data_IF_354161342228
#
_entry.id   IF_354161342228
#
_cell.length_a   1.000
_cell.length_b   1.000
_cell.length_c   1.000
_cell.angle_alpha   90.00
_cell.angle_beta   90.00
_cell.angle_gamma   90.00
#
_symmetry.space_group_name_H-M   'P 1'
#
loop_
_entity.id
_entity.type
_entity.pdbx_description
1 polymer ?
#
# COMPACT_ATOMS: atom_id res chain seq x y z
N UNK A 1 1.36 -43.95 -27.16
CA UNK A 1 0.34 -43.70 -27.98
C UNK A 1 -0.47 -42.45 -27.33
N UNK A 2 0.01 -41.31 -27.83
CA UNK A 2 -1.01 -40.02 -27.54
C UNK A 2 -2.00 -39.96 -28.29
N UNK A 3 -3.22 -39.71 -27.76
CA UNK A 3 -4.50 -39.51 -28.47
C UNK A 3 -4.97 -37.28 -28.00
N UNK A 4 -4.75 -36.74 -29.72
CA UNK A 4 -5.39 -35.60 -29.42
C UNK A 4 -7.11 -35.62 -29.58
N UNK A 5 -7.25 -34.12 -28.28
CA UNK A 5 -8.55 -34.15 -28.61
C UNK A 5 -8.65 -32.96 -29.52
N UNK A 6 -9.11 -32.96 -31.04
CA UNK A 6 -9.10 -32.31 -31.72
C UNK A 6 -10.60 -30.64 -30.70
N UNK A 7 -9.88 -29.24 -31.25
CA UNK A 7 -11.02 -28.34 -30.92
C UNK A 7 -11.72 -27.92 -32.20
N UNK A 8 -13.16 -27.75 -31.69
CA UNK A 8 -14.29 -27.04 -32.54
C UNK A 8 -14.13 -25.87 -32.40
N UNK A 9 -14.23 -25.07 -33.76
CA UNK A 9 -14.25 -24.38 -34.26
C UNK A 9 -15.65 -23.30 -34.33
N UNK A 10 -16.29 -22.70 -33.42
CA UNK A 10 -17.65 -21.75 -33.88
C UNK A 10 -16.94 -20.47 -34.13
N UNK A 11 -17.38 -19.75 -35.25
CA UNK A 11 -17.71 -18.62 -35.73
C UNK A 11 -19.17 -18.14 -35.55
N UNK A 12 -19.18 -16.72 -34.59
CA UNK A 12 -20.03 -16.00 -35.09
C UNK A 12 -19.62 -14.96 -35.01
N UNK A 13 -20.05 -14.03 -36.24
CA UNK A 13 -20.08 -13.16 -36.77
C UNK A 13 -21.55 -12.28 -36.34
N UNK A 14 -21.28 -11.19 -35.99
CA UNK A 14 -22.19 -10.18 -35.82
C UNK A 14 -22.22 -8.70 -35.74
N UNK A 15 -22.75 -8.36 -37.04
CA UNK A 15 -22.74 -7.08 -37.47
C UNK A 15 -23.14 -5.65 -36.92
N UNK A 16 -22.70 -5.11 -36.33
CA UNK A 16 -23.42 -3.55 -35.89
C UNK A 16 -23.19 -2.55 -36.70
N UNK A 17 -24.74 -2.07 -37.43
CA UNK A 17 -24.39 -0.79 -38.67
C UNK A 17 -24.57 0.04 -37.64
N UNK A 18 -24.06 1.36 -38.74
CA UNK A 18 -24.04 2.59 -38.79
C UNK A 18 -25.47 3.24 -39.11
N UNK A 19 -26.03 3.71 -37.90
CA UNK A 19 -27.04 4.80 -38.05
C UNK A 19 -26.84 6.16 -37.36
N UNK A 20 -26.42 7.37 -38.77
CA UNK A 20 -26.41 8.20 -38.43
C UNK A 20 -27.91 8.70 -38.23
N UNK A 21 -28.19 9.47 -37.44
CA UNK A 21 -29.51 10.66 -37.30
C UNK A 21 -29.40 12.06 -37.20
N UNK A 22 -29.45 13.18 -38.19
CA UNK A 22 -29.18 14.41 -38.11
C UNK A 22 -30.64 15.11 -36.98
N UNK A 23 -30.68 15.67 -36.18
CA UNK A 23 -31.93 16.75 -35.18
C UNK A 23 -31.30 17.89 -35.00
N UNK A 24 -31.46 18.61 -35.78
CA UNK A 24 -31.50 20.32 -35.36
C UNK A 24 -32.84 20.46 -34.94
N UNK A 25 -33.35 21.60 -33.78
CA UNK A 25 -34.43 22.73 -33.69
C UNK A 25 -33.72 23.69 -33.06
N UNK A 26 -33.92 24.90 -33.49
CA UNK A 26 -34.49 26.21 -33.14
C UNK A 26 -33.73 27.17 -31.70
N UNK A 27 -32.88 27.90 -32.56
CA UNK A 27 -33.06 29.07 -31.55
C UNK A 27 -34.39 29.88 -30.72
N UNK A 28 -34.42 30.14 -29.39
CA UNK A 28 -35.06 31.07 -29.36
C UNK A 28 -34.45 31.96 -27.78
N UNK A 29 -33.79 32.88 -27.88
CA UNK A 29 -33.44 33.98 -26.90
C UNK A 29 -34.27 34.68 -26.48
N UNK A 30 -34.93 34.80 -25.68
CA UNK A 30 -35.48 36.12 -25.40
C UNK A 30 -34.47 36.38 -23.89
N UNK A 31 -34.33 38.13 -23.69
CA UNK A 31 -33.23 38.34 -22.81
C UNK A 31 -34.16 38.33 -21.31
N UNK A 32 -33.26 38.28 -20.42
CA UNK A 32 -33.58 38.64 -19.49
C UNK A 32 -32.01 39.47 -18.09
N UNK A 33 -31.69 39.82 -17.95
CA UNK A 33 -30.93 40.57 -16.71
C UNK A 33 -30.65 39.57 -15.81
N UNK A 34 -29.81 39.27 -14.76
CA UNK A 34 -28.90 39.13 -14.05
C UNK A 34 -27.96 39.46 -13.26
N UNK A 35 -27.86 41.39 -12.73
CA UNK A 35 -27.05 40.91 -11.61
C UNK A 35 -27.48 40.29 -10.34
N UNK A 36 -26.58 39.27 -9.61
CA UNK A 36 -25.75 39.60 -8.15
C UNK A 36 -25.56 38.21 -7.64
N UNK A 37 -24.31 39.06 -7.23
CA UNK A 37 -23.60 38.04 -6.22
C UNK A 37 -23.63 36.79 -6.07
N UNK A 38 -22.69 36.10 -6.40
CA UNK A 38 -21.92 34.80 -6.00
C UNK A 38 -20.98 34.83 -5.01
N UNK A 39 -21.10 35.45 -3.71
CA UNK A 39 -20.39 34.51 -2.74
C UNK A 39 -20.44 33.57 -2.62
N UNK A 40 -19.32 32.88 -3.35
CA UNK A 40 -19.23 31.62 -3.20
C UNK A 40 -18.49 31.15 -1.81
N UNK A 41 -19.64 30.81 -1.24
CA UNK A 41 -19.24 29.61 0.10
C UNK A 41 -18.21 28.68 0.17
N UNK A 42 -16.93 28.93 0.25
CA UNK A 42 -16.14 27.76 0.26
C UNK A 42 -16.42 26.83 1.45
N UNK A 43 -16.71 25.75 0.84
CA UNK A 43 -17.35 24.26 1.69
C UNK A 43 -15.99 23.61 2.27
N UNK A 44 -15.95 24.53 3.67
CA UNK A 44 -14.09 24.22 4.15
C UNK A 44 -14.70 22.23 4.40
N UNK A 45 -13.48 21.70 3.57
CA UNK A 45 -13.45 20.76 4.02
C UNK A 45 -12.73 19.93 5.54
N UNK A 46 -13.65 19.64 6.13
CA UNK A 46 -13.27 19.63 7.60
C UNK A 46 -12.53 18.06 7.47
N UNK A 47 -10.98 18.45 7.79
CA UNK A 47 -10.23 17.72 7.50
C UNK A 47 -10.48 16.75 8.75
N UNK A 48 -10.33 15.14 8.84
CA UNK A 48 -10.51 14.04 9.92
C UNK A 48 -9.11 13.92 10.59
N UNK A 49 -8.13 14.85 10.27
CA UNK A 49 -7.09 14.77 11.17
C UNK A 49 -6.66 15.94 12.21
N UNK A 50 -6.59 15.51 13.61
CA UNK A 50 -6.30 16.47 14.30
C UNK A 50 -5.69 17.80 13.45
N UNK A 51 -5.55 18.83 13.48
CA UNK A 51 -4.44 19.65 13.04
C UNK A 51 -3.07 20.10 14.17
N UNK A 52 -3.56 20.11 15.50
CA UNK A 52 -2.88 20.07 16.90
C UNK A 52 -2.03 19.00 16.24
N UNK A 53 -2.16 17.92 15.95
CA UNK A 53 -1.04 16.93 15.96
C UNK A 53 -0.57 16.59 14.44
N UNK A 54 -0.39 17.92 13.87
CA UNK A 54 0.20 17.87 11.98
C UNK A 54 1.02 18.92 12.14
N UNK A 55 2.35 19.19 12.12
CA UNK A 55 3.26 19.52 11.52
C UNK A 55 3.22 19.57 10.13
N UNK A 56 2.41 20.48 9.11
CA UNK A 56 2.40 20.77 7.74
C UNK A 56 4.06 20.86 6.64
N UNK A 57 4.96 21.34 7.89
CA UNK A 57 6.52 21.34 7.02
C UNK A 57 7.05 19.91 7.13
N UNK A 58 6.48 18.67 8.14
CA UNK A 58 8.04 17.70 8.25
C UNK A 58 7.80 16.88 7.39
N UNK A 59 8.98 16.39 6.61
CA UNK A 59 9.07 15.34 5.42
C UNK A 59 8.77 13.62 5.38
N UNK A 60 8.70 13.85 6.56
CA UNK A 60 8.51 12.04 6.86
C UNK A 60 7.60 11.86 8.27
N UNK A 61 7.36 11.07 8.91
CA UNK A 61 6.20 10.77 9.63
C UNK A 61 7.08 11.32 11.28
N UNK A 62 7.64 11.17 11.68
CA UNK A 62 8.90 11.81 12.68
C UNK A 62 8.28 13.60 12.81
N UNK A 63 8.38 13.84 11.82
CA UNK A 63 8.55 15.26 11.87
C UNK A 63 7.25 15.74 11.22
N UNK A 64 5.86 15.35 10.78
CA UNK A 64 4.94 15.55 10.44
C UNK A 64 3.92 15.16 11.56
N UNK A 65 4.24 14.16 12.20
CA UNK A 65 2.88 13.90 13.36
C UNK A 65 3.20 14.34 14.29
N UNK A 66 2.62 14.91 15.25
CA UNK A 66 2.79 15.48 16.63
C UNK A 66 2.53 14.13 17.53
N UNK A 67 2.74 14.09 18.57
CA UNK A 67 2.45 12.97 19.66
C UNK A 67 1.30 13.27 20.15
N UNK A 68 -0.10 12.85 20.86
CA UNK A 68 -1.29 13.08 21.65
C UNK A 68 -0.52 13.14 22.72
N UNK A 69 -0.89 14.44 24.23
CA UNK A 69 -0.10 14.70 25.31
C UNK A 69 0.15 13.63 26.40
N UNK A 70 0.96 13.71 26.84
CA UNK A 70 1.44 12.44 27.55
C UNK A 70 2.75 10.84 26.63
N UNK A 71 1.92 10.73 25.73
CA UNK A 71 2.88 9.97 24.72
C UNK A 71 3.92 10.44 24.12
N UNK A 72 4.98 9.36 24.46
CA UNK A 72 6.19 9.14 23.75
C UNK A 72 6.54 8.00 22.88
N UNK A 73 7.43 8.97 21.10
CA UNK A 73 7.53 8.02 20.63
C UNK A 73 8.47 6.83 20.79
N UNK A 74 7.82 5.71 20.22
CA UNK A 74 9.03 4.76 20.80
C UNK A 74 10.32 5.02 20.18
N UNK A 75 11.32 4.53 21.28
CA UNK A 75 13.02 4.33 20.72
C UNK A 75 13.38 3.71 19.52
N UNK A 76 13.76 3.95 18.34
CA UNK A 76 14.36 3.06 16.99
C UNK A 76 15.62 3.59 16.77
N UNK A 77 16.61 2.17 16.98
CA UNK A 77 17.89 2.67 16.85
C UNK A 77 17.93 3.03 15.19
N UNK A 78 18.90 4.10 14.90
CA UNK A 78 19.07 4.46 13.42
C UNK A 78 19.20 3.66 12.47
N UNK A 79 19.86 2.22 12.96
CA UNK A 79 20.03 0.85 11.50
C UNK A 79 18.61 0.05 11.43
N UNK A 80 17.49 0.59 12.61
CA UNK A 80 16.60 -0.37 12.62
C UNK A 80 16.06 -0.01 11.72
N UNK A 81 14.61 -1.15 11.24
CA UNK A 81 13.96 -0.90 10.08
C UNK A 81 12.61 -0.31 10.30
N UNK A 82 12.38 -0.21 11.99
CA UNK A 82 11.45 0.47 12.64
C UNK A 82 11.88 2.75 12.16
N UNK A 83 13.07 2.61 12.11
CA UNK A 83 13.42 3.90 12.18
C UNK A 83 13.54 4.06 10.70
N UNK A 84 14.01 3.31 9.91
CA UNK A 84 13.63 3.68 8.12
C UNK A 84 12.58 3.90 8.07
N UNK A 85 11.12 3.33 8.06
CA UNK A 85 10.17 3.09 7.96
C UNK A 85 9.41 4.81 8.89
N UNK A 86 9.78 5.41 9.84
CA UNK A 86 9.49 6.56 10.22
C UNK A 86 10.15 7.60 9.38
N UNK A 87 11.55 7.88 8.73
CA UNK A 87 12.11 8.64 8.16
C UNK A 87 11.93 8.23 6.82
N UNK A 88 11.31 7.25 6.15
CA UNK A 88 10.74 6.95 4.39
C UNK A 88 9.97 8.55 4.23
N UNK A 89 10.48 8.99 2.92
CA UNK A 89 9.98 10.64 2.44
C UNK A 89 8.56 10.24 2.35
N UNK A 90 8.10 11.23 2.82
CA UNK A 90 6.65 11.56 1.98
C UNK A 90 6.74 12.53 1.36
N UNK A 91 5.43 12.89 0.42
CA UNK A 91 5.09 13.97 -0.43
C UNK A 91 5.13 15.31 0.35
N UNK A 92 5.05 16.32 0.25
CA UNK A 92 4.69 17.81 0.82
C UNK A 92 2.99 17.45 0.52
N UNK A 93 2.79 18.27 2.46
CA UNK A 93 1.53 18.26 2.87
C UNK A 93 0.83 18.55 2.16
N UNK A 94 -0.43 17.49 1.96
CA UNK A 94 -1.99 17.83 0.58
C UNK A 94 -1.49 17.64 -0.14
N UNK A 95 -0.35 16.79 -0.95
CA UNK A 95 -0.29 16.23 -1.90
C UNK A 95 -1.34 15.00 -2.18
N UNK A 96 -1.61 14.39 -3.44
CA UNK A 96 -2.47 13.14 -3.95
C UNK A 96 -1.69 12.49 -3.79
N UNK A 97 -2.36 10.95 -3.42
CA UNK A 97 -2.06 9.97 -4.05
C UNK A 97 -2.13 9.91 -5.47
N UNK A 98 -0.79 9.57 -6.09
CA UNK A 98 -1.01 8.91 -7.79
C UNK A 98 -1.44 7.25 -7.89
N UNK A 99 -2.34 7.04 -8.84
CA UNK A 99 -2.82 5.81 -9.30
C UNK A 99 -1.49 5.75 -10.57
N UNK A 100 -1.26 3.81 -10.68
CA UNK A 100 0.01 4.00 -11.68
C UNK A 100 -0.35 4.66 -12.99
N UNK A 101 -1.31 4.90 -13.30
CA UNK A 101 -1.92 5.73 -14.99
C UNK A 101 -1.44 7.13 -14.48
N UNK A 102 -1.08 7.92 -13.06
CA UNK A 102 -0.53 8.61 -13.47
C UNK A 102 -1.62 9.55 -12.99
N UNK A 103 -3.04 8.90 -12.80
CA UNK A 103 -4.44 9.67 -12.32
C UNK A 103 -4.14 10.31 -10.66
N UNK A 104 -4.53 11.62 -10.28
CA UNK A 104 -5.00 11.50 -8.65
C UNK A 104 -5.64 10.86 -8.43
N UNK A 105 -5.75 10.30 -7.30
CA UNK A 105 -6.98 9.38 -6.25
C UNK A 105 -6.96 10.47 -5.68
N UNK A 106 -8.65 11.00 -5.60
CA UNK A 106 -9.26 11.23 -4.66
C UNK A 106 -9.26 10.82 -3.08
N UNK A 107 -9.21 11.59 -2.03
CA UNK A 107 -8.93 11.23 -0.70
C UNK A 107 -9.79 10.37 -0.02
N UNK A 108 -11.30 11.30 -0.23
CA UNK A 108 -12.21 10.81 0.70
C UNK A 108 -12.15 10.35 1.74
N UNK A 109 -11.27 11.09 2.99
CA UNK A 109 -11.49 10.75 4.06
C UNK A 109 -10.23 9.17 4.28
N UNK A 110 -9.73 8.83 3.40
CA UNK A 110 -9.06 7.33 3.79
C UNK A 110 -7.62 7.56 4.17
N UNK A 111 -7.02 8.77 3.84
CA UNK A 111 -5.96 9.01 4.00
C UNK A 111 -5.17 10.54 4.01
N UNK A 112 -4.19 10.72 5.06
CA UNK A 112 -3.60 12.22 5.71
C UNK A 112 -2.45 12.11 4.38
N UNK A 113 -1.48 11.52 4.78
CA UNK A 113 -0.11 12.00 3.93
C UNK A 113 0.01 10.75 3.19
N UNK A 114 1.13 11.05 2.15
CA UNK A 114 1.46 9.94 0.69
C UNK A 114 2.79 9.76 0.85
N UNK A 115 3.67 8.64 0.57
CA UNK A 115 4.92 8.33 0.30
C UNK A 115 5.14 8.75 -0.69
N UNK A 116 6.27 9.31 -1.16
CA UNK A 116 7.06 9.82 -1.87
C UNK A 116 7.44 8.73 -2.66
N UNK A 117 6.62 7.82 -3.36
CA UNK A 117 7.35 6.44 -4.48
C UNK A 117 6.82 6.48 -5.82
N UNK A 118 7.89 6.31 -6.52
CA UNK A 118 7.47 6.30 -7.83
C UNK A 118 6.74 4.93 -8.38
N UNK A 119 5.74 4.95 -9.32
CA UNK A 119 5.28 3.84 -8.91
C UNK A 119 5.43 3.35 -10.68
N UNK A 120 6.62 3.77 -11.34
CA UNK A 120 6.83 3.20 -12.67
C UNK A 120 5.79 3.26 -14.01
N UNK A 121 4.75 3.24 -13.66
CA UNK A 121 3.66 2.95 -15.06
C UNK A 121 3.02 2.30 -14.39
N UNK A 122 3.36 0.81 -13.94
CA UNK A 122 2.85 -0.22 -13.36
C UNK A 122 1.90 -0.38 -12.09
N UNK A 123 0.97 -1.58 -12.98
CA UNK A 123 0.19 -1.97 -11.98
C UNK A 123 0.61 -3.37 -11.02
N UNK A 124 1.91 -2.58 -10.54
CA UNK A 124 2.20 -3.85 -9.56
C UNK A 124 2.39 -3.45 -8.03
N UNK A 125 2.31 -2.24 -7.86
CA UNK A 125 2.77 -1.78 -6.09
C UNK A 125 1.14 -2.18 -5.32
N UNK A 126 0.69 -3.17 -5.48
CA UNK A 126 -0.46 -3.17 -4.23
C UNK A 126 -0.26 -3.65 -3.10
N UNK A 127 -1.56 -3.43 -2.30
CA UNK A 127 -1.85 -3.57 -0.81
C UNK A 127 0.14 -4.57 -0.37
N UNK A 128 0.05 -5.98 -0.53
CA UNK A 128 1.01 -6.49 -0.08
C UNK A 128 2.51 -6.19 -0.65
N UNK A 129 2.51 -5.32 -1.96
CA UNK A 129 3.25 -5.33 -2.33
C UNK A 129 4.02 -3.77 -1.72
N UNK A 130 3.06 -2.83 -0.62
CA UNK A 130 3.99 -1.99 0.01
C UNK A 130 4.55 -2.72 0.69
N UNK A 131 4.28 -3.65 1.79
CA UNK A 131 4.76 -4.27 2.57
C UNK A 131 6.30 -4.70 1.94
N UNK A 132 6.28 -5.43 0.92
CA UNK A 132 7.47 -6.16 0.38
C UNK A 132 8.39 -4.92 0.17
N UNK A 133 7.98 -3.96 -0.73
CA UNK A 133 8.91 -2.67 -0.81
C UNK A 133 9.47 -1.98 0.31
N UNK A 134 8.82 -1.11 1.40
CA UNK A 134 9.60 -1.25 2.76
C UNK A 134 10.17 -2.14 3.05
N UNK A 135 10.30 -3.33 3.41
CA UNK A 135 11.24 -4.32 3.89
C UNK A 135 12.16 -4.48 2.49
N UNK A 136 12.04 -4.46 1.33
CA UNK A 136 12.78 -4.96 0.34
C UNK A 136 13.93 -3.12 0.06
N UNK A 137 13.13 -2.16 0.31
CA UNK A 137 14.36 -0.93 0.25
C UNK A 137 15.19 -1.08 1.54
N UNK A 138 14.40 -1.08 2.84
CA UNK A 138 15.22 -1.07 3.71
C UNK A 138 16.52 -2.21 4.10
N UNK A 139 16.13 -3.29 3.63
CA UNK A 139 17.22 -4.39 3.06
C UNK A 139 18.42 -4.11 1.89
N UNK A 140 18.18 -3.14 0.80
CA UNK A 140 18.56 -3.15 0.23
C UNK A 140 19.56 -2.01 0.30
N UNK A 141 18.99 -0.84 1.21
CA UNK A 141 19.93 0.29 1.91
C UNK A 141 20.84 -0.23 2.71
N UNK A 142 20.51 -1.61 3.56
CA UNK A 142 21.62 -1.97 4.83
C UNK A 142 22.82 -2.66 4.17
N UNK A 143 21.85 -3.26 2.61
CA UNK A 143 23.39 -3.82 1.80
C UNK A 143 23.21 -5.61 2.12
N UNK A 144 21.92 -5.79 3.33
CA UNK A 144 21.46 -6.91 3.84
C UNK A 144 20.76 -7.77 2.48
N UNK A 145 21.60 -7.94 1.61
CA UNK A 145 20.80 -8.93 0.31
C UNK A 145 20.53 -10.36 0.74
N UNK A 146 21.35 -10.64 1.20
CA UNK A 146 21.31 -12.46 1.70
C UNK A 146 19.66 -12.44 2.15
N UNK A 147 18.89 -11.74 2.95
CA UNK A 147 17.98 -11.43 4.29
C UNK A 147 16.80 -11.41 2.82
N UNK A 148 16.71 -10.72 1.79
CA UNK A 148 15.90 -9.80 0.92
C UNK A 148 15.38 -11.34 0.11
N UNK A 149 14.75 -12.10 0.78
CA UNK A 149 14.01 -13.19 0.63
C UNK A 149 12.24 -13.44 0.45
N UNK A 150 11.64 -13.21 -0.18
CA UNK A 150 10.04 -12.79 -0.67
C UNK A 150 9.43 -14.60 -1.31
N UNK A 151 8.37 -15.15 -1.07
CA UNK A 151 7.60 -16.61 -1.36
C UNK A 151 7.19 -15.75 -2.48
N UNK A 152 6.46 -16.71 -3.21
CA UNK A 152 5.89 -16.24 -4.71
C UNK A 152 4.20 -17.33 -4.17
N UNK A 153 3.56 -17.01 -4.94
CA UNK A 153 1.79 -17.64 -5.13
C UNK A 153 2.09 -18.90 -5.34
N UNK A 154 3.47 -19.39 -6.30
CA UNK A 154 3.52 -21.13 -6.60
C UNK A 154 4.34 -21.54 -5.50
N UNK A 155 5.03 -20.95 -4.63
CA UNK A 155 5.79 -21.46 -3.57
C UNK A 155 6.91 -21.61 -3.73
N UNK A 156 7.62 -21.19 -4.66
CA UNK A 156 9.36 -20.66 -5.34
C UNK A 156 9.66 -19.14 -4.15
N UNK A 157 10.90 -19.17 -4.68
CA UNK A 157 11.24 -18.15 -3.55
C UNK A 157 12.13 -17.31 -4.56
N UNK A 158 11.95 -15.47 -4.61
CA UNK A 158 12.77 -14.65 -5.25
C UNK A 158 13.74 -14.43 -4.07
N UNK A 159 15.25 -14.83 -4.21
CA UNK A 159 16.28 -14.56 -3.13
C UNK A 159 17.45 -13.55 -3.99
N UNK A 160 17.13 -12.20 -3.58
CA UNK A 160 18.01 -11.01 -3.91
C UNK A 160 19.43 -11.38 -3.83
N UNK A 161 19.73 -12.32 -3.02
CA UNK A 161 21.37 -12.51 -3.36
C UNK A 161 22.10 -13.57 -4.36
N UNK A 162 20.79 -14.66 -4.77
CA UNK A 162 20.99 -15.02 -5.53
C UNK A 162 21.20 -14.14 -7.58
N UNK A 163 20.16 -13.24 -7.03
CA UNK A 163 19.90 -12.38 -8.23
C UNK A 163 21.01 -11.13 -8.59
N UNK A 164 21.38 -10.98 -7.22
CA UNK A 164 23.09 -9.76 -7.26
C UNK A 164 24.31 -10.85 -7.88
N UNK A 165 24.28 -12.17 -7.99
CA UNK A 165 25.30 -13.17 -8.63
C UNK A 165 24.66 -13.32 -10.10
N UNK A 166 23.96 -12.39 -10.93
CA UNK A 166 23.62 -12.92 -11.91
C UNK A 166 22.38 -14.26 -11.99
N UNK A 167 21.86 -14.66 -10.93
CA UNK A 167 20.64 -15.94 -11.56
C UNK A 167 19.64 -14.91 -11.72
N UNK A 168 18.32 -16.12 -12.03
CA UNK A 168 17.18 -15.18 -12.23
C UNK A 168 16.14 -16.51 -11.80
N UNK A 169 15.23 -16.32 -11.72
CA UNK A 169 14.10 -17.12 -11.10
C UNK A 169 13.08 -17.43 -11.87
N UNK A 170 12.56 -18.19 -12.32
CA UNK A 170 11.83 -19.02 -13.08
C UNK A 170 10.32 -18.83 -11.60
N UNK A 171 9.31 -17.82 -11.58
CA UNK A 171 8.66 -17.98 -10.74
C UNK A 171 7.43 -19.17 -10.63
N UNK A 172 7.54 -19.79 -11.67
CA UNK A 172 6.53 -20.97 -11.65
C UNK A 172 6.64 -22.15 -10.65
N UNK A 173 8.44 -22.47 -11.53
CA UNK A 173 8.96 -23.77 -10.56
C UNK A 173 9.51 -22.97 -9.24
N UNK A 174 10.17 -22.03 -9.38
CA UNK A 174 11.35 -21.48 -8.22
C UNK A 174 12.94 -22.08 -8.58
N UNK A 175 12.48 -22.07 -9.97
CA UNK A 175 14.00 -22.59 -10.43
C UNK A 175 15.02 -21.31 -11.24
N UNK A 176 16.09 -21.85 -10.94
CA UNK A 176 17.20 -20.63 -10.60
C UNK A 176 17.76 -20.75 -12.02
N UNK A 177 18.18 -19.87 -13.18
CA UNK A 177 19.25 -19.85 -14.22
C UNK A 177 20.19 -18.84 -14.21
N UNK A 178 21.37 -19.01 -14.59
CA UNK A 178 22.47 -17.75 -14.58
C UNK A 178 22.31 -17.23 -16.35
N UNK A 179 21.82 -16.36 -15.97
CA UNK A 179 21.00 -15.22 -16.99
C UNK A 179 21.71 -13.88 -16.86
N UNK A 180 22.69 -13.46 -16.20
CA UNK A 180 23.17 -12.21 -15.99
C UNK A 180 24.79 -11.89 -15.75
N UNK A 181 25.34 -10.90 -16.02
CA UNK A 181 26.52 -10.59 -15.06
C UNK A 181 26.06 -10.00 -13.42
N UNK A 182 27.10 -10.66 -12.49
CA UNK A 182 26.88 -9.58 -11.19
C UNK A 182 26.96 -8.41 -11.48
N UNK A 183 25.69 -7.99 -10.18
CA UNK A 183 25.54 -6.22 -10.28
C UNK A 183 24.84 -6.13 -8.84
N UNK A 184 24.75 -5.25 -8.03
CA UNK A 184 24.05 -5.18 -6.97
C UNK A 184 23.39 -3.39 -6.90
N UNK A 185 23.42 -3.00 -8.38
CA UNK A 185 22.30 -1.86 -8.52
C UNK A 185 21.23 -1.81 -8.52
N UNK A 186 20.99 -0.05 -8.50
CA UNK A 186 19.83 -0.30 -8.16
C UNK A 186 18.63 -0.89 -9.82
N UNK A 187 19.09 -0.77 -11.13
CA UNK A 187 18.19 -1.21 -12.04
C UNK A 187 17.71 -2.51 -11.87
N UNK A 188 19.00 -3.78 -11.65
CA UNK A 188 18.90 -4.82 -10.81
C UNK A 188 18.21 -4.93 -9.70
N UNK A 189 17.99 -4.12 -8.25
CA UNK A 189 17.32 -4.60 -7.64
C UNK A 189 15.82 -3.99 -8.29
N UNK A 190 15.29 -3.16 -9.17
CA UNK A 190 13.87 -2.62 -9.64
C UNK A 190 13.57 -3.71 -10.40
N UNK A 191 14.60 -4.49 -11.18
CA UNK A 191 13.99 -5.61 -12.02
C UNK A 191 13.59 -6.73 -11.41
N UNK A 192 14.17 -7.23 -9.94
CA UNK A 192 13.90 -8.35 -8.82
C UNK A 192 12.41 -7.81 -7.91
N UNK A 193 12.35 -6.35 -7.81
CA UNK A 193 11.04 -6.17 -7.07
C UNK A 193 10.00 -6.04 -8.03
N UNK A 194 10.47 -5.67 -9.11
CA UNK A 194 9.11 -5.92 -10.21
C UNK A 194 8.78 -7.40 -10.48
N UNK A 195 9.67 -8.76 -10.19
CA UNK A 195 9.44 -10.05 -10.33
C UNK A 195 8.48 -10.60 -8.82
N UNK A 196 9.18 -9.89 -8.02
CA UNK A 196 8.23 -9.70 -6.72
C UNK A 196 6.60 -9.39 -6.65
N UNK A 197 6.39 -8.35 -7.00
CA UNK A 197 5.53 -7.73 -6.91
C UNK A 197 4.45 -8.41 -8.08
N UNK A 198 5.24 -8.97 -9.48
CA UNK A 198 4.02 -9.63 -10.44
C UNK A 198 3.42 -11.20 -9.56
N UNK A 199 4.70 -11.44 -8.48
CA UNK A 199 4.45 -13.34 -8.63
C UNK A 199 4.05 -13.31 -6.76
N UNK A 200 4.20 -12.35 -6.18
CA UNK A 200 3.70 -12.63 -4.97
C UNK A 200 2.21 -11.84 -4.51
N UNK A 201 2.04 -12.06 -3.54
CA UNK A 201 0.54 -11.24 -3.23
C UNK A 201 0.50 -11.41 -1.49
N UNK A 202 -0.99 -11.38 -1.13
CA UNK A 202 -1.46 -11.85 0.23
C UNK A 202 -1.10 -13.00 0.88
N UNK A 203 -0.80 -13.70 0.18
CA UNK A 203 -0.83 -15.25 -0.09
C UNK A 203 0.70 -15.78 0.22
N UNK A 204 1.57 -15.41 -0.53
CA UNK A 204 3.01 -15.62 0.41
C UNK A 204 3.60 -14.49 1.35
N UNK A 205 2.70 -13.29 1.67
CA UNK A 205 2.86 -12.34 2.46
C UNK A 205 2.27 -13.13 3.83
N UNK A 206 1.51 -13.75 3.91
CA UNK A 206 1.06 -15.11 5.02
C UNK A 206 2.11 -15.99 5.59
N UNK A 207 2.90 -16.73 4.30
CA UNK A 207 3.94 -17.62 4.60
C UNK A 207 5.26 -16.65 4.61
N UNK A 208 5.96 -15.62 4.63
CA UNK A 208 6.12 -15.00 4.74
C UNK A 208 6.44 -14.25 5.76
N UNK A 209 5.33 -14.25 6.79
CA UNK A 209 5.10 -13.66 8.40
C UNK A 209 4.99 -14.85 9.43
N UNK A 210 4.57 -14.61 10.25
CA UNK A 210 4.22 -15.32 11.84
C UNK A 210 3.15 -14.25 12.19
N UNK A 211 2.72 -14.95 13.22
CA UNK A 211 1.47 -14.12 13.84
C UNK A 211 2.01 -14.07 15.22
N UNK A 212 1.44 -12.50 15.50
CA UNK A 212 2.22 -11.57 16.34
C UNK A 212 0.64 -11.45 17.31
N UNK A 213 1.12 -11.41 18.82
CA UNK A 213 -0.09 -11.77 19.65
C UNK A 213 -0.12 -9.23 19.70
N UNK A 214 -1.38 -9.04 19.99
CA UNK A 214 -1.55 -7.64 19.77
C UNK A 214 -1.22 -7.25 20.66
N UNK A 215 -0.49 -7.71 22.05
CA UNK A 215 0.26 -6.91 23.42
C UNK A 215 1.89 -7.14 22.69
N UNK A 216 2.15 -7.87 21.87
CA UNK A 216 3.79 -8.00 21.20
C UNK A 216 3.65 -6.60 19.86
N UNK A 217 3.26 -6.14 19.64
CA UNK A 217 2.78 -4.89 18.08
C UNK A 217 4.20 -4.23 18.52
N UNK A 218 4.40 -4.21 17.32
CA UNK A 218 5.84 -3.34 16.55
C UNK A 218 5.97 -2.57 15.88
N UNK A 219 6.56 -1.64 15.58
CA UNK A 219 6.78 -0.70 14.31
C UNK A 219 7.50 -1.37 12.93
N UNK A 220 6.59 -2.21 11.73
CA UNK A 220 6.97 -3.25 10.74
C UNK A 220 6.34 -4.22 10.80
N UNK A 221 5.05 -4.27 12.01
CA UNK A 221 4.43 -5.35 12.08
C UNK A 221 2.75 -5.52 10.96
N UNK A 222 2.57 -6.28 10.35
CA UNK A 222 1.12 -6.26 9.40
C UNK A 222 0.00 -7.02 9.60
N UNK A 223 -1.18 -6.02 9.55
CA UNK A 223 -2.26 -6.43 9.50
C UNK A 223 -2.66 -7.44 8.01
N UNK A 224 -2.57 -8.44 7.95
CA UNK A 224 -2.52 -9.65 6.69
C UNK A 224 -3.62 -10.35 6.24
N UNK A 225 -4.78 -10.30 5.75
CA UNK A 225 -5.80 -11.24 5.46
C UNK A 225 -5.22 -11.90 3.60
N UNK A 226 -4.91 -13.36 3.98
CA UNK A 226 -4.80 -13.94 2.76
C UNK A 226 -6.20 -14.16 1.92
N UNK A 227 -5.61 -13.55 0.44
CA UNK A 227 -7.21 -14.07 -0.08
C UNK A 227 -7.47 -15.35 -0.71
N UNK A 228 -8.23 -15.77 -1.38
CA UNK A 228 -8.63 -17.23 -2.14
C UNK A 228 -8.83 -17.39 -2.86
N UNK A 229 -7.66 -18.28 -4.09
CA UNK A 229 -7.56 -18.31 -5.63
C UNK A 229 -9.07 -18.64 -6.18
N UNK A 230 -9.57 -18.06 -6.82
CA UNK A 230 -10.38 -19.16 -7.58
C UNK A 230 -12.10 -18.31 -7.08
N UNK A 231 -12.12 -17.70 -5.70
CA UNK A 231 -13.27 -17.08 -5.22
C UNK A 231 -13.50 -15.55 -5.20
N UNK A 232 -14.28 -15.36 -4.69
CA UNK A 232 -14.51 -13.46 -4.07
C UNK A 232 -13.85 -12.65 -3.25
N UNK A 233 -12.93 -13.97 -2.52
CA UNK A 233 -12.20 -13.83 -1.35
C UNK A 233 -11.23 -13.00 -1.78
N UNK A 234 -11.12 -11.29 -1.61
CA UNK A 234 -9.70 -10.43 -1.86
C UNK A 234 -8.89 -10.65 -0.26
N UNK A 235 -7.52 -11.05 -0.44
CA UNK A 235 -7.05 -10.38 0.82
C UNK A 235 -6.58 -8.90 0.79
N UNK A 236 -6.00 -8.73 2.05
CA UNK A 236 -5.72 -7.14 1.84
C UNK A 236 -4.22 -7.00 2.88
N UNK A 237 -3.65 -6.33 3.20
CA UNK A 237 -1.92 -6.11 3.77
C UNK A 237 -2.22 -4.63 4.03
N UNK A 238 -1.70 -4.33 5.19
CA UNK A 238 -1.47 -2.97 5.76
C UNK A 238 -0.52 -2.89 6.95
N UNK A 239 0.78 -2.03 7.00
CA UNK A 239 1.74 -2.30 7.83
C UNK A 239 1.68 -0.79 8.91
N UNK A 240 2.18 -1.49 10.38
CA UNK A 240 2.42 0.07 11.02
C UNK A 240 3.85 0.55 10.98
N UNK A 241 3.71 1.42 11.15
CA UNK A 241 5.21 2.39 10.68
C UNK A 241 5.48 3.64 11.55
N UNK A 242 4.12 3.63 12.55
CA UNK A 242 5.44 4.36 13.67
C UNK A 242 4.39 4.11 15.04
N UNK A 243 5.30 4.12 16.12
CA UNK A 243 4.13 3.99 17.70
C UNK A 243 5.00 4.60 18.51
N UNK A 244 4.11 5.13 19.80
CA UNK A 244 4.02 6.02 20.42
C UNK A 244 3.23 4.98 21.95
N UNK A 245 3.81 5.44 23.08
CA UNK A 245 3.50 4.83 24.15
C UNK A 245 3.15 5.74 25.55
N UNK A 246 2.36 5.31 26.33
CA UNK A 246 1.94 6.21 27.24
C UNK A 246 2.11 5.51 28.39
N UNK A 247 2.87 4.64 29.24
CA UNK A 247 2.50 3.51 30.08
C UNK A 247 2.43 2.84 29.29
N UNK A 248 0.96 2.12 29.86
CA UNK A 248 1.45 0.57 29.36
C UNK A 248 0.39 0.82 28.23
N UNK A 249 -0.10 2.01 27.71
CA UNK A 249 -1.43 2.66 26.10
C UNK A 249 -0.21 2.31 25.44
N UNK A 250 -0.85 2.06 24.15
CA UNK A 250 -0.08 2.04 23.01
C UNK A 250 -0.77 2.64 21.92
N UNK A 251 0.06 3.54 21.21
CA UNK A 251 -1.13 4.06 19.63
C UNK A 251 0.05 3.74 18.66
N UNK A 252 -0.53 3.26 17.22
CA UNK A 252 0.11 3.09 16.65
C UNK A 252 -0.52 4.43 15.01
N UNK A 253 0.68 4.24 13.65
CA UNK A 253 -0.18 4.52 12.42
C UNK A 253 0.35 3.68 12.03
N UNK A 254 -0.87 4.38 10.52
CA UNK A 254 -1.23 2.71 9.60
C UNK A 254 -0.33 2.74 8.39
N UNK A 255 -0.41 2.46 7.78
CA UNK A 255 0.25 2.29 6.49
C UNK A 255 -0.40 1.77 5.13
N UNK A 256 -1.22 2.16 4.21
CA UNK A 256 -1.27 1.12 2.75
C UNK A 256 -1.10 1.08 1.75
N UNK A 257 -1.07 0.31 0.52
CA UNK A 257 -0.98 0.29 -0.70
C UNK A 257 -2.74 -0.12 -0.93
N UNK A 258 -3.34 -0.11 -2.22
CA UNK A 258 -4.50 -0.81 -2.32
C UNK A 258 -4.34 -0.83 -3.87
N UNK A 259 -5.71 -1.44 -4.53
CA UNK A 259 -6.07 -2.00 -5.89
C UNK A 259 -7.31 -0.98 -6.52
N UNK A 260 -6.57 -0.55 -7.58
CA UNK A 260 -5.20 -0.89 -8.82
C UNK A 260 -4.40 0.04 -7.61
N UNK A 261 -3.15 -0.51 -8.51
CA UNK A 261 -1.77 0.16 -8.12
C UNK A 261 -1.39 1.64 -7.64
N UNK A 262 -1.59 2.02 -6.40
CA UNK A 262 -1.21 3.81 -6.30
C UNK A 262 -0.49 3.62 -5.13
N UNK A 263 0.15 5.18 -4.96
CA UNK A 263 1.11 5.48 -3.91
C UNK A 263 1.03 5.13 -2.78
N UNK A 264 1.71 4.19 -1.88
CA UNK A 264 1.31 3.96 -0.32
C UNK A 264 0.98 5.63 0.47
N UNK A 265 0.02 5.41 1.43
CA UNK A 265 -1.00 6.01 2.29
C UNK A 265 -0.79 5.90 3.71
N UNK A 266 -0.61 7.10 4.58
CA UNK A 266 -1.12 7.14 5.80
C UNK A 266 -2.15 6.93 6.24
N UNK A 267 -2.72 6.03 6.86
CA UNK A 267 -4.20 6.37 6.93
C UNK A 267 -4.97 6.89 8.00
N UNK A 268 -6.10 7.63 8.16
CA UNK A 268 -6.81 8.10 8.91
C UNK A 268 -7.92 7.37 9.97
N UNK A 269 -7.60 7.90 10.86
CA UNK A 269 -8.89 7.22 11.97
C UNK A 269 -9.96 7.67 12.21
N UNK A 270 -11.00 7.02 11.56
CA UNK A 270 -12.38 7.72 11.59
C UNK A 270 -12.86 7.45 12.80
N UNK A 271 -12.56 6.58 13.75
CA UNK A 271 -13.26 6.14 14.85
C UNK A 271 -12.53 7.26 16.11
N UNK A 272 -11.59 7.90 16.04
CA UNK A 272 -11.47 8.83 17.12
C UNK A 272 -10.72 9.92 16.36
N UNK A 273 -11.33 10.87 16.22
CA UNK A 273 -10.70 12.10 15.21
C UNK A 273 -9.71 13.30 16.24
N UNK A 274 -9.68 13.36 17.41
CA UNK A 274 -9.39 14.03 18.11
C UNK A 274 -7.90 13.27 18.50
N UNK A 275 -7.43 11.89 17.94
CA UNK A 275 -6.43 11.35 17.79
C UNK A 275 -5.78 11.11 16.40
N UNK A 276 -6.11 11.26 15.37
CA UNK A 276 -6.19 10.54 14.09
C UNK A 276 -4.67 11.40 13.87
N UNK A 277 -4.02 11.02 13.20
CA UNK A 277 -4.43 9.55 12.22
C UNK A 277 -3.71 8.18 12.90
N UNK A 278 -3.15 8.41 14.73
CA UNK A 278 -3.18 7.52 15.65
C UNK A 278 -4.52 6.63 15.87
N UNK A 279 -4.39 5.31 15.84
CA UNK A 279 -5.06 4.46 16.22
C UNK A 279 -4.70 3.66 17.50
N UNK A 280 -5.39 3.60 19.03
CA UNK A 280 -5.80 3.35 20.43
C UNK A 280 -5.46 1.83 20.06
N UNK A 281 -4.39 0.80 20.69
CA UNK A 281 -4.44 -0.40 20.80
C UNK A 281 -5.54 -0.73 21.64
N UNK A 282 -5.54 0.12 22.84
CA UNK A 282 -6.90 -0.58 23.79
C UNK A 282 -8.24 -0.08 23.35
N UNK A 283 -8.59 0.64 22.21
CA UNK A 283 -9.54 0.89 21.81
C UNK A 283 -10.01 -0.37 20.36
N UNK A 284 -8.68 -1.26 19.80
CA UNK A 284 -8.71 -1.86 19.28
C UNK A 284 -8.94 -3.17 19.75
N UNK A 285 -8.15 -3.55 21.15
CA UNK A 285 -8.82 -4.37 22.23
C UNK A 285 -10.13 -4.52 22.37
N UNK A 286 -10.80 -3.05 23.15
CA UNK A 286 -12.26 -3.38 23.31
C UNK A 286 -12.73 -3.59 22.29
N UNK A 287 -12.68 -3.64 21.11
CA UNK A 287 -14.16 -3.85 20.17
C UNK A 287 -13.63 -5.08 19.52
N UNK A 288 -12.36 -5.55 19.45
CA UNK A 288 -11.90 -6.97 19.14
C UNK A 288 -11.35 -6.53 17.62
N UNK A 289 -11.34 -5.56 16.84
CA UNK A 289 -11.24 -5.67 15.72
C UNK A 289 -10.00 -4.34 15.77
N UNK A 290 -9.36 -4.18 14.24
CA UNK A 290 -9.21 -2.75 13.80
C UNK A 290 -9.84 -2.37 12.81
N UNK A 291 -10.86 -1.70 12.65
CA UNK A 291 -11.00 -0.69 11.69
C UNK A 291 -10.80 0.44 10.86
N UNK A 292 -9.93 0.08 9.63
CA UNK A 292 -9.73 1.53 9.02
C UNK A 292 -10.39 1.88 8.04
N UNK A 293 -10.67 3.14 7.23
CA UNK A 293 -11.35 3.64 6.19
C UNK A 293 -11.74 2.66 5.07
N UNK A 294 -10.42 1.57 4.68
CA UNK A 294 -11.19 0.82 3.63
C UNK A 294 -11.06 -0.92 4.05
N UNK A 295 -10.41 -0.80 5.06
CA UNK A 295 -10.64 -2.48 5.60
C UNK A 295 -11.06 -2.81 6.83
N UNK A 296 -11.29 -3.93 7.66
CA UNK A 296 -11.60 -4.35 9.01
C UNK A 296 -10.91 -5.71 8.98
N UNK A 297 -9.59 -5.72 9.97
CA UNK A 297 -8.82 -6.99 10.72
C UNK A 297 -9.50 -7.42 11.89
N UNK A 298 -9.20 -8.66 12.07
CA UNK A 298 -9.27 -9.49 13.31
C UNK A 298 -7.43 -9.19 14.10
N UNK A 299 -7.72 -9.24 15.20
CA UNK A 299 -6.42 -9.05 15.95
C UNK A 299 -5.74 -10.38 15.99
N UNK A 300 -6.02 -11.65 15.34
CA UNK A 300 -4.95 -12.77 14.92
C UNK A 300 -4.93 -13.09 13.69
N UNK A 301 -4.74 -11.28 12.96
CA UNK A 301 -4.65 -11.12 11.88
C UNK A 301 -3.00 -10.15 11.14
N UNK A 302 -2.96 -9.99 12.64
CA UNK A 302 -1.63 -9.47 13.02
C UNK A 302 -0.42 -10.04 12.68
N UNK A 303 0.57 -9.93 11.80
CA UNK A 303 1.88 -10.36 11.78
C UNK A 303 3.04 -9.74 11.93
N UNK A 304 4.29 -10.76 11.92
CA UNK A 304 5.86 -9.91 11.63
C UNK A 304 6.31 -10.57 10.28
N UNK A 305 6.85 -10.23 9.65
CA UNK A 305 7.68 -10.49 8.65
C UNK A 305 9.09 -11.10 9.17
N UNK A 306 8.98 -12.51 8.69
CA UNK A 306 10.41 -13.40 9.01
C UNK A 306 11.35 -13.11 8.43
N UNK A 307 12.54 -12.58 8.83
CA UNK A 307 13.66 -11.66 8.42
C UNK A 307 14.71 -12.94 8.90
N UNK A 308 14.85 -13.51 7.82
CA UNK A 308 15.49 -15.03 6.82
C UNK A 308 17.02 -15.15 7.25
#
# INVERSE_FOLDING_TARGET
MKVFKMISLISMVSIISISVLSGCSEKNSLNSKKENDKSSISKNVETDVNTDLLNKSGMDIESRYLLPTGYKRVEANSDSFAYFLRHEKLKPYGEKSDYYNGAKKPNQGVYDSVFDVDLEGKNLLHCADACYKFIGDYLYKKGDYSKMRFKFVSGGVADFGKYTRGYRVDPETGEYFLMAEPSTNESVYKKFMTVVYAYSGTLSLVEDTFKVDIDDIEIGDMFVVGGTPGTKRVGHAIMVVDMAVNGNKKIVMLAQSYMPAQQTQILINKINKDTSPWYSIDEIKESGILKTPQWTFKLDELRRFNIQ
#
